data_IF_828918310814
#
_entry.id   IF_828918310814
#
_cell.length_a   1.000
_cell.length_b   1.000
_cell.length_c   1.000
_cell.angle_alpha   90.00
_cell.angle_beta   90.00
_cell.angle_gamma   90.00
#
_symmetry.space_group_name_H-M   'P 1'
#
loop_
_entity.id
_entity.type
_entity.pdbx_description
1 polymer ?
#
# COMPACT_ATOMS: atom_id res chain seq x y z
N UNK A 1 33.99 6.66 -4.99
CA UNK A 1 34.75 5.53 -5.80
C UNK A 1 33.56 4.72 -6.20
N UNK A 2 33.07 5.12 -7.09
CA UNK A 2 31.86 4.72 -7.57
C UNK A 2 31.36 3.45 -8.04
N UNK A 3 30.66 2.32 -7.68
CA UNK A 3 30.62 1.37 -8.04
C UNK A 3 29.80 0.90 -9.59
N UNK A 4 31.10 0.69 -9.78
CA UNK A 4 30.22 -0.21 -11.65
C UNK A 4 29.83 -1.24 -12.13
N UNK A 5 28.94 -1.51 -11.75
CA UNK A 5 28.39 -3.12 -11.97
C UNK A 5 28.30 -3.87 -13.27
N UNK A 6 29.44 -3.97 -13.74
CA UNK A 6 29.55 -4.58 -15.13
C UNK A 6 28.33 -5.63 -15.47
N UNK A 7 27.55 -5.04 -16.17
CA UNK A 7 26.37 -5.90 -16.77
C UNK A 7 26.95 -6.60 -17.99
N UNK A 8 27.71 -7.56 -17.72
CA UNK A 8 28.14 -8.83 -18.54
C UNK A 8 27.19 -9.86 -18.48
N UNK A 9 26.26 -9.66 -19.92
CA UNK A 9 24.98 -10.75 -20.18
C UNK A 9 23.99 -10.43 -20.60
N UNK A 10 23.74 -9.33 -20.40
CA UNK A 10 22.63 -8.29 -21.35
C UNK A 10 22.73 -8.67 -22.61
N UNK A 11 21.49 -8.66 -23.46
CA UNK A 11 21.37 -9.00 -25.00
C UNK A 11 20.86 -7.12 -25.38
N UNK A 12 21.54 -6.85 -26.40
CA UNK A 12 21.24 -5.70 -26.65
C UNK A 12 18.89 -5.49 -26.54
N UNK A 13 18.59 -6.85 -27.01
CA UNK A 13 17.00 -6.67 -26.45
C UNK A 13 16.66 -6.57 -25.18
N UNK A 14 17.24 -6.77 -24.25
CA UNK A 14 17.11 -6.53 -22.73
C UNK A 14 17.53 -5.18 -22.57
N UNK A 15 18.79 -4.45 -23.22
CA UNK A 15 19.25 -3.11 -22.88
C UNK A 15 17.46 -2.26 -23.67
N UNK A 16 17.03 -2.65 -24.63
CA UNK A 16 16.15 -2.64 -25.46
C UNK A 16 14.90 -1.91 -24.42
N UNK A 17 14.58 -3.24 -24.33
CA UNK A 17 13.61 -3.88 -22.98
C UNK A 17 13.77 -2.64 -21.27
N UNK A 18 14.97 -2.83 -21.00
CA UNK A 18 14.76 -2.07 -19.88
C UNK A 18 15.01 -0.63 -20.04
N UNK A 19 15.89 -0.20 -20.82
CA UNK A 19 15.09 1.61 -21.62
C UNK A 19 13.93 1.75 -21.53
N UNK A 20 13.29 1.15 -22.23
CA UNK A 20 12.31 1.20 -22.29
C UNK A 20 11.08 1.16 -21.22
N UNK A 21 10.77 0.27 -20.09
CA UNK A 21 10.53 0.14 -19.20
C UNK A 21 11.11 1.09 -17.99
N UNK A 22 12.44 1.71 -18.08
CA UNK A 22 12.63 3.03 -17.25
C UNK A 22 11.82 4.13 -18.31
N UNK A 23 11.93 4.19 -19.02
CA UNK A 23 11.21 5.31 -19.86
C UNK A 23 9.92 5.34 -19.79
N UNK A 24 8.92 4.41 -19.78
CA UNK A 24 7.26 4.20 -19.48
C UNK A 24 7.26 4.76 -17.54
N UNK A 25 8.35 4.46 -16.61
CA UNK A 25 8.04 4.01 -15.28
C UNK A 25 8.61 5.97 -15.07
N UNK A 26 9.54 6.81 -16.57
CA UNK A 26 9.61 8.18 -15.84
C UNK A 26 8.64 9.01 -16.19
N UNK A 27 7.52 8.38 -17.39
CA UNK A 27 6.80 9.95 -17.97
C UNK A 27 4.94 9.10 -17.09
N UNK A 28 5.05 8.15 -15.89
CA UNK A 28 3.82 7.82 -15.14
C UNK A 28 3.92 9.03 -13.85
N UNK A 29 2.52 9.91 -13.67
CA UNK A 29 2.04 10.82 -13.22
C UNK A 29 3.02 10.36 -11.64
N UNK A 30 3.21 11.21 -10.84
CA UNK A 30 3.48 10.59 -9.14
C UNK A 30 2.71 11.58 -8.45
N UNK A 31 2.27 10.31 -7.70
CA UNK A 31 1.09 10.73 -6.98
C UNK A 31 1.92 10.27 -5.32
N UNK A 32 1.82 11.24 -4.29
CA UNK A 32 1.80 10.97 -2.96
C UNK A 32 0.60 11.57 -2.16
N UNK A 33 -0.34 10.26 -2.02
CA UNK A 33 -1.50 10.61 -0.78
C UNK A 33 -1.58 10.51 0.32
N UNK A 34 -1.73 11.27 1.53
CA UNK A 34 -1.11 11.45 2.85
C UNK A 34 -1.95 10.97 3.94
N UNK A 35 -3.18 10.33 3.44
CA UNK A 35 -3.88 9.82 4.20
C UNK A 35 -4.31 8.82 3.02
N UNK A 36 -4.87 7.30 3.71
CA UNK A 36 -6.55 6.77 3.59
C UNK A 36 -6.67 5.60 4.50
N UNK A 37 -7.85 5.51 4.55
CA UNK A 37 -8.22 4.17 6.00
C UNK A 37 -8.80 3.03 4.75
N UNK A 38 -8.28 2.54 3.99
CA UNK A 38 -8.29 1.22 3.39
C UNK A 38 -7.93 -0.12 4.13
N UNK A 39 -6.60 0.08 4.69
CA UNK A 39 -6.61 -0.80 5.94
C UNK A 39 -6.98 -1.26 7.18
N UNK A 40 -8.05 -0.37 7.60
CA UNK A 40 -8.72 -0.36 8.64
C UNK A 40 -10.39 -0.86 7.70
N UNK A 41 -10.58 -0.58 7.02
CA UNK A 41 -11.47 -0.90 6.48
C UNK A 41 -11.86 -2.10 6.18
N UNK A 42 -10.51 -3.06 5.30
CA UNK A 42 -10.52 -4.26 5.33
C UNK A 42 -10.25 -4.83 6.40
N UNK A 43 -9.59 -4.31 7.23
CA UNK A 43 -9.38 -5.06 9.03
C UNK A 43 -10.47 -5.47 9.75
N UNK A 44 -11.86 -4.44 9.50
CA UNK A 44 -12.86 -4.75 10.20
C UNK A 44 -13.88 -4.60 9.45
N UNK A 45 -13.97 -5.30 8.02
CA UNK A 45 -15.34 -5.43 7.29
C UNK A 45 -16.00 -6.02 7.97
N UNK A 46 -17.56 -5.62 8.12
CA UNK A 46 -18.58 -6.55 8.92
C UNK A 46 -18.54 -6.54 10.90
N UNK A 47 -17.75 -5.92 11.22
CA UNK A 47 -17.27 -6.45 12.49
C UNK A 47 -17.83 -5.06 13.40
N UNK A 48 -18.60 -4.98 13.54
CA UNK A 48 -20.23 -4.24 14.30
C UNK A 48 -19.35 -4.22 15.61
N UNK A 49 -18.21 -4.56 16.44
CA UNK A 49 -17.62 -4.65 17.64
C UNK A 49 -16.96 -3.51 17.74
N UNK A 50 -15.96 -3.09 16.55
CA UNK A 50 -15.26 -2.01 16.48
C UNK A 50 -15.41 -1.23 16.74
N UNK A 51 -15.29 0.10 17.75
CA UNK A 51 -15.96 1.56 17.39
C UNK A 51 -15.06 2.13 16.28
N UNK A 52 -15.34 3.57 15.76
CA UNK A 52 -15.69 4.06 14.74
C UNK A 52 -16.27 4.22 13.97
N UNK A 53 -17.01 2.97 13.44
CA UNK A 53 -18.09 2.86 12.49
C UNK A 53 -17.79 2.12 11.40
N UNK A 54 -16.61 1.96 10.61
CA UNK A 54 -16.42 1.12 9.92
C UNK A 54 -17.08 -0.23 9.22
N UNK A 55 -17.38 -1.11 10.37
CA UNK A 55 -18.85 -1.83 10.26
C UNK A 55 -20.20 -1.25 9.06
N UNK A 56 -20.25 -0.33 9.78
CA UNK A 56 -21.64 0.37 9.31
C UNK A 56 -21.87 0.68 7.80
N UNK A 57 -20.46 2.05 7.96
CA UNK A 57 -19.95 2.61 6.84
C UNK A 57 -20.13 1.59 5.50
N UNK A 58 -19.95 0.44 5.81
CA UNK A 58 -19.45 -0.93 4.85
C UNK A 58 -19.89 -1.94 4.42
N UNK A 59 -21.45 -1.45 5.23
CA UNK A 59 -22.35 -3.10 5.48
C UNK A 59 -22.99 -3.28 3.90
N UNK A 60 -23.05 -1.98 3.05
CA UNK A 60 -23.95 -2.50 1.74
C UNK A 60 -22.53 -3.03 0.59
N UNK A 61 -20.84 -2.92 0.80
CA UNK A 61 -20.06 -3.79 0.02
C UNK A 61 -19.90 -5.12 0.43
N UNK A 62 -20.09 -6.08 -0.32
CA UNK A 62 -20.01 -7.79 0.10
C UNK A 62 -18.58 -7.64 0.01
N UNK A 63 -18.80 -8.89 0.94
CA UNK A 63 -16.97 -9.02 2.12
C UNK A 63 -15.85 -8.97 0.65
N UNK A 64 -15.93 -10.20 -0.49
CA UNK A 64 -14.88 -10.76 -1.35
C UNK A 64 -14.51 -8.92 -2.13
N UNK A 65 -15.50 -8.25 -2.22
CA UNK A 65 -14.80 -6.54 -2.51
C UNK A 65 -13.90 -5.89 -1.56
N UNK A 66 -14.18 -5.97 -0.46
CA UNK A 66 -13.00 -6.15 0.83
C UNK A 66 -12.11 -7.21 1.00
N UNK A 67 -11.90 -7.53 0.52
CA UNK A 67 -10.66 -9.01 1.32
C UNK A 67 -9.55 -8.89 1.08
N UNK A 68 -9.15 -8.25 -0.10
CA UNK A 68 -7.63 -7.85 -0.65
C UNK A 68 -7.19 -5.92 -0.99
N UNK A 69 -6.28 -5.38 -0.94
CA UNK A 69 -5.73 -4.15 -1.58
C UNK A 69 -5.75 -4.36 -3.07
N UNK A 70 -5.18 -5.23 -3.84
CA UNK A 70 -4.75 -5.47 -5.02
C UNK A 70 -6.30 -5.60 -5.70
N UNK A 71 -7.71 -5.48 -5.31
CA UNK A 71 -8.66 -4.58 -5.59
C UNK A 71 -9.87 -4.73 -4.77
N UNK A 72 -10.46 -3.81 -4.28
CA UNK A 72 -11.29 -3.42 -3.11
C UNK A 72 -12.24 -2.04 -3.28
N UNK A 73 -13.36 -2.00 -2.92
CA UNK A 73 -14.81 -0.72 -3.21
C UNK A 73 -14.25 -0.11 -1.83
N UNK A 74 -12.78 -0.18 -0.81
CA UNK A 74 -12.15 1.09 -0.14
C UNK A 74 -11.53 2.01 -1.08
N UNK A 75 -11.12 2.99 -0.83
CA UNK A 75 -11.01 4.56 -0.70
C UNK A 75 -9.43 4.46 -2.08
N UNK A 76 -8.31 2.77 -1.58
CA UNK A 76 -7.45 2.64 -2.64
C UNK A 76 -7.41 1.43 -3.08
N UNK A 77 -7.05 1.26 -4.10
CA UNK A 77 -6.58 -0.45 -4.39
C UNK A 77 -5.51 -0.61 -5.64
N UNK A 78 -4.25 -1.37 -5.17
CA UNK A 78 -3.27 -1.45 -6.72
C UNK A 78 -4.04 -1.48 -8.09
N UNK A 79 -5.06 -1.74 -8.03
CA UNK A 79 -5.71 -1.88 -9.53
C UNK A 79 -5.89 -0.06 -9.85
N UNK A 80 -6.58 0.36 -9.33
CA UNK A 80 -6.83 1.56 -9.65
C UNK A 80 -5.39 2.36 -9.80
N UNK A 81 -4.71 2.39 -8.56
CA UNK A 81 -3.43 2.89 -8.66
C UNK A 81 -2.23 2.64 -9.61
N UNK A 82 -2.22 1.35 -9.79
CA UNK A 82 -1.72 1.48 -11.11
C UNK A 82 -0.98 1.95 -12.05
N UNK A 83 -1.50 2.44 -12.34
CA UNK A 83 -1.16 3.46 -13.62
C UNK A 83 -0.85 5.01 -13.50
N UNK A 84 0.24 4.99 -11.94
CA UNK A 84 0.57 6.58 -11.53
C UNK A 84 1.86 5.40 -10.41
N UNK A 85 2.61 6.79 -10.39
CA UNK A 85 4.03 6.01 -9.60
C UNK A 85 3.23 6.63 -8.21
N UNK A 86 2.50 5.72 -7.07
CA UNK A 86 2.13 6.35 -6.18
C UNK A 86 2.36 5.70 -5.05
N UNK A 87 2.76 6.89 -4.27
CA UNK A 87 2.51 6.67 -2.32
C UNK A 87 2.02 7.22 -1.69
N UNK A 88 1.48 5.84 -0.64
CA UNK A 88 -0.26 6.45 -0.20
C UNK A 88 0.88 5.80 1.10
N UNK A 89 0.41 7.03 2.45
CA UNK A 89 0.04 7.25 3.64
C UNK A 89 -1.35 5.76 3.94
N UNK A 90 -1.09 4.74 4.60
CA UNK A 90 -2.18 4.18 4.54
C UNK A 90 -2.17 4.60 6.46
N UNK A 91 -3.34 5.00 6.88
CA UNK A 91 -3.17 4.67 8.45
C UNK A 91 -3.85 3.89 8.56
N UNK A 92 -3.77 3.10 10.59
CA UNK A 92 -4.47 2.71 11.75
C UNK A 92 -4.90 3.54 12.13
N UNK A 93 -6.15 3.68 12.25
CA UNK A 93 -7.09 4.33 12.74
C UNK A 93 -7.37 4.33 13.69
N UNK A 94 -7.24 4.22 15.07
CA UNK A 94 -7.51 4.13 16.71
C UNK A 94 -8.40 5.23 17.44
N UNK A 95 -9.86 4.74 17.37
CA UNK A 95 -10.64 5.24 18.01
C UNK A 95 -10.55 5.95 19.67
N UNK A 96 -10.85 7.18 19.51
CA UNK A 96 -10.56 8.32 20.85
C UNK A 96 -10.90 7.38 22.08
N UNK A 97 -12.31 6.95 22.46
CA UNK A 97 -12.40 5.74 22.99
C UNK A 97 -11.88 4.62 23.65
N UNK A 98 -10.67 3.97 22.85
CA UNK A 98 -9.82 2.76 23.05
C UNK A 98 -8.87 3.23 23.51
N UNK A 99 -8.20 2.40 24.52
CA UNK A 99 -7.04 2.77 25.25
C UNK A 99 -6.07 1.09 25.63
N UNK A 100 -5.18 1.50 25.82
CA UNK A 100 -4.36 0.49 26.19
C UNK A 100 -4.29 -1.40 25.13
N UNK A 101 -4.37 -2.01 26.26
CA UNK A 101 -4.66 -3.19 25.36
C UNK A 101 -5.77 -3.53 23.95
N UNK A 102 -6.27 -2.58 24.24
CA UNK A 102 -7.59 -2.42 23.09
C UNK A 102 -6.98 -2.19 22.13
N UNK A 103 -6.46 -0.82 22.23
CA UNK A 103 -6.00 -0.05 21.25
C UNK A 103 -4.94 -0.60 20.16
N UNK A 104 -3.96 -1.35 20.95
CA UNK A 104 -2.81 -2.19 20.53
C UNK A 104 -3.20 -3.13 19.98
N UNK A 105 -4.59 -3.62 20.27
CA UNK A 105 -5.31 -5.08 19.36
C UNK A 105 -5.64 -4.68 18.21
N UNK A 106 -6.48 -3.46 18.56
CA UNK A 106 -6.91 -2.94 17.14
C UNK A 106 -5.71 -2.47 16.13
N UNK A 107 -4.40 -2.32 16.35
CA UNK A 107 -2.85 -1.40 15.42
C UNK A 107 -2.69 -2.89 15.10
N UNK A 108 -2.83 -3.64 15.86
CA UNK A 108 -1.97 -4.87 14.98
C UNK A 108 -3.21 -5.84 14.12
N UNK A 109 -4.02 -5.80 14.75
CA UNK A 109 -5.01 -6.07 13.30
C UNK A 109 -5.16 -5.30 12.16
N UNK A 110 -5.03 -4.10 12.25
CA UNK A 110 -4.76 -3.41 11.06
C UNK A 110 -3.12 -3.23 10.03
N UNK A 111 -1.88 -3.83 11.21
CA UNK A 111 -1.06 -4.08 10.42
C UNK A 111 -0.78 -5.16 10.00
N UNK A 112 -1.51 -6.20 10.73
CA UNK A 112 -1.42 -7.64 10.05
C UNK A 112 -2.47 -7.90 8.67
N UNK A 113 -2.88 -7.04 8.16
CA UNK A 113 -3.46 -6.36 7.06
C UNK A 113 -2.44 -5.94 6.33
N UNK A 114 -1.82 -5.25 6.07
CA UNK A 114 -0.56 -4.67 5.58
C UNK A 114 0.51 -5.38 5.05
N UNK A 115 0.74 -6.51 6.22
CA UNK A 115 1.96 -7.73 6.55
C UNK A 115 1.39 -8.48 5.46
N UNK A 116 0.10 -8.94 5.42
CA UNK A 116 -0.63 -10.01 4.59
C UNK A 116 -0.74 -9.78 3.18
N UNK A 117 -1.06 -8.26 2.71
CA UNK A 117 -0.87 -7.91 1.58
C UNK A 117 0.78 -7.06 0.68
N UNK A 118 1.15 -7.21 2.05
CA UNK A 118 3.27 -7.05 1.48
C UNK A 118 3.05 -8.64 0.70
N UNK A 119 2.69 -10.03 1.31
CA UNK A 119 3.55 -10.64 1.08
C UNK A 119 2.38 -11.54 -0.58
N UNK A 120 1.21 -11.12 -0.37
CA UNK A 120 0.33 -11.17 -1.32
C UNK A 120 0.67 -10.59 -2.93
N UNK A 121 1.50 -9.54 -2.95
CA UNK A 121 0.80 -7.92 -3.58
C UNK A 121 2.65 -7.70 -3.78
N UNK A 122 3.82 -8.10 -3.39
CA UNK A 122 4.76 -7.70 -3.47
C UNK A 122 5.83 -7.42 -4.65
N UNK A 123 5.20 -7.98 -6.05
CA UNK A 123 5.20 -7.37 -7.41
C UNK A 123 4.62 -6.37 -7.66
N UNK A 124 3.81 -5.61 -6.52
CA UNK A 124 3.36 -4.39 -6.89
C UNK A 124 3.31 -3.49 -5.86
N UNK A 125 3.55 -4.00 -4.33
CA UNK A 125 3.39 -3.30 -3.22
C UNK A 125 5.07 -3.38 -2.98
N UNK A 126 5.26 -2.47 -2.53
CA UNK A 126 6.44 -2.40 -1.07
C UNK A 126 6.22 -1.31 -0.12
N UNK A 127 6.49 -1.81 1.23
CA UNK A 127 6.85 -0.92 1.95
C UNK A 127 7.40 0.10 2.11
N UNK A 128 7.61 1.49 2.09
CA UNK A 128 8.07 2.62 2.53
C UNK A 128 8.39 3.36 4.29
N UNK A 129 9.68 3.57 4.85
CA UNK A 129 9.73 3.86 6.14
C UNK A 129 10.33 5.22 5.52
N UNK A 130 11.13 5.23 4.75
CA UNK A 130 12.52 6.48 4.42
C UNK A 130 12.02 6.68 3.35
N UNK A 131 12.09 8.32 2.27
CA UNK A 131 12.13 8.52 0.84
C UNK A 131 12.57 8.18 -0.01
N UNK A 132 13.84 7.17 0.60
CA UNK A 132 14.91 6.79 0.05
C UNK A 132 14.40 5.35 -0.51
N UNK A 133 13.58 4.42 0.68
CA UNK A 133 12.71 2.91 0.13
C UNK A 133 11.36 3.52 -0.57
N UNK A 134 11.09 4.44 -0.80
CA UNK A 134 9.74 5.18 -1.43
C UNK A 134 10.23 5.48 -3.13
N UNK A 135 10.94 6.08 -3.31
CA UNK A 135 11.65 6.04 -4.47
C UNK A 135 11.47 4.89 -5.43
N UNK A 136 12.95 4.29 -4.39
CA UNK A 136 12.67 2.61 -4.71
C UNK A 136 12.06 1.97 -5.31
N UNK A 137 10.79 1.99 -4.61
CA UNK A 137 9.42 1.24 -4.40
C UNK A 137 8.85 2.05 -5.97
N UNK A 138 9.09 3.37 -6.50
CA UNK A 138 8.31 3.63 -7.30
C UNK A 138 9.16 3.86 -9.07
N UNK A 139 10.42 3.53 -8.35
CA UNK A 139 11.40 3.34 -9.79
C UNK A 139 11.04 1.48 -9.90
N UNK A 140 11.28 0.34 -9.60
CA UNK A 140 10.61 -0.11 -9.41
C UNK A 140 8.93 -0.99 -9.80
N UNK A 141 8.47 0.45 -10.24
CA UNK A 141 7.12 0.44 -10.89
C UNK A 141 6.05 -0.09 -9.65
N UNK A 142 6.09 -0.30 -8.69
CA UNK A 142 5.62 -0.78 -7.58
C UNK A 142 4.97 0.38 -6.51
N UNK A 143 3.90 0.13 -5.75
CA UNK A 143 2.82 1.33 -4.68
C UNK A 143 3.90 1.52 -3.58
N UNK A 144 4.05 2.70 -3.13
CA UNK A 144 4.88 2.70 -2.28
C UNK A 144 3.84 2.80 -0.76
N UNK A 145 4.11 2.22 -0.01
CA UNK A 145 3.09 2.06 1.09
C UNK A 145 3.85 2.70 2.65
N UNK A 146 3.27 3.43 2.89
CA UNK A 146 3.82 4.43 4.11
C UNK A 146 2.47 4.03 4.90
N UNK A 147 3.04 3.38 6.44
CA UNK A 147 2.49 2.82 7.65
C UNK A 147 2.45 4.08 8.70
N UNK A 148 1.12 4.89 8.97
CA UNK A 148 1.01 5.50 10.06
C UNK A 148 -0.19 5.08 10.67
N UNK A 149 -0.14 6.13 11.62
CA UNK A 149 -0.98 5.75 12.95
C UNK A 149 -1.54 7.63 13.12
N UNK A 150 -3.00 6.91 13.64
CA UNK A 150 -3.79 8.61 13.73
C UNK A 150 -4.79 7.65 14.84
N UNK A 151 -4.80 8.96 15.62
CA UNK A 151 -5.86 9.32 16.93
C UNK A 151 -5.45 8.12 18.33
N UNK A 152 -3.91 8.28 18.30
CA UNK A 152 -3.16 7.19 19.30
C UNK A 152 -2.92 7.92 20.08
#
# INVERSE_FOLDING_TARGET
MGLFMTFEGLTEEDAVRLASEEAVAADRLRVFDLHCDTLDRLAFHGDASVPGGFAAHDARIPAHRMATLADNDAHVSLARTGGFAWCQCFAAFIPDEVRGDEAWTLFRRVQSVLERELERCGDKLAQARTIAEADAALAAGKTAAVFTVEGA
#
